data_IF_565995059180
#
_entry.id   IF_565995059180
#
_cell.length_a   1.000
_cell.length_b   1.000
_cell.length_c   1.000
_cell.angle_alpha   90.00
_cell.angle_beta   90.00
_cell.angle_gamma   90.00
#
_symmetry.space_group_name_H-M   'P 1'
#
loop_
_entity.id
_entity.type
_entity.pdbx_description
1 polymer ?
#
# COMPACT_ATOMS: atom_id res chain seq x y z
N UNK A 1 1.82 -28.00 19.03
CA UNK A 1 1.56 -28.57 17.34
C UNK A 1 0.26 -27.14 17.34
N UNK A 2 -0.54 -27.06 17.99
CA UNK A 2 -1.74 -26.15 18.19
C UNK A 2 -1.46 -24.70 17.28
N UNK A 3 -0.39 -24.51 18.22
CA UNK A 3 -0.04 -23.15 17.99
C UNK A 3 0.45 -22.73 16.74
N UNK A 4 0.85 -23.52 16.04
CA UNK A 4 1.73 -23.91 14.63
C UNK A 4 0.14 -23.87 13.11
N UNK A 5 -0.50 -24.13 13.84
CA UNK A 5 -1.68 -24.96 13.07
C UNK A 5 -2.56 -22.86 13.04
N UNK A 6 -2.62 -22.47 14.19
CA UNK A 6 -3.71 -21.32 14.31
C UNK A 6 -2.78 -19.74 13.32
N UNK A 7 -1.65 -20.23 13.31
CA UNK A 7 -0.40 -19.30 12.60
C UNK A 7 -0.84 -19.36 11.45
N UNK A 8 -0.63 -20.84 10.83
CA UNK A 8 -1.11 -20.88 9.31
C UNK A 8 -2.52 -20.55 8.90
N UNK A 9 -3.53 -20.70 9.62
CA UNK A 9 -4.98 -20.54 9.01
C UNK A 9 -4.89 -18.98 9.45
N UNK A 10 -4.44 -18.31 10.27
CA UNK A 10 -4.07 -16.68 10.09
C UNK A 10 -3.24 -16.37 8.53
N UNK A 11 -2.36 -17.01 7.73
CA UNK A 11 -1.79 -16.76 7.04
C UNK A 11 -2.43 -17.20 5.98
N UNK A 12 -2.90 -18.17 6.15
CA UNK A 12 -3.55 -18.45 4.64
C UNK A 12 -4.91 -17.37 4.02
N UNK A 13 -5.94 -16.77 5.51
CA UNK A 13 -6.88 -16.18 5.44
C UNK A 13 -6.46 -14.92 5.18
N UNK A 14 -5.05 -14.59 5.62
CA UNK A 14 -4.57 -13.33 4.90
C UNK A 14 -4.57 -13.25 3.21
N UNK A 15 -3.93 -14.50 2.79
CA UNK A 15 -3.58 -14.65 1.25
C UNK A 15 -5.31 -14.55 0.57
N UNK A 16 -6.61 -15.52 1.13
CA UNK A 16 -7.40 -15.15 0.40
C UNK A 16 -7.86 -14.21 0.71
N UNK A 17 -7.69 -13.26 1.26
CA UNK A 17 -8.48 -11.13 1.84
C UNK A 17 -7.28 -10.42 0.77
N UNK A 18 -6.16 -10.72 0.31
CA UNK A 18 -5.43 -10.02 -0.58
C UNK A 18 -5.88 -10.66 -1.95
N UNK A 19 -6.12 -11.59 -2.12
CA UNK A 19 -6.77 -12.11 -3.37
C UNK A 19 -7.60 -11.65 -3.90
N UNK A 20 -8.93 -11.99 -3.05
CA UNK A 20 -10.36 -11.31 -2.83
C UNK A 20 -9.90 -9.51 -3.30
N UNK A 21 -9.67 -9.21 -2.48
CA UNK A 21 -9.07 -7.15 -2.62
C UNK A 21 -8.53 -7.22 -3.97
N UNK A 22 -7.58 -8.05 -4.42
CA UNK A 22 -7.05 -8.05 -5.71
C UNK A 22 -7.79 -8.05 -6.81
N UNK A 23 -8.42 -9.25 -7.00
CA UNK A 23 -9.98 -9.90 -8.19
C UNK A 23 -10.90 -8.85 -8.32
N UNK A 24 -11.77 -8.20 -6.83
CA UNK A 24 -12.25 -7.13 -6.82
C UNK A 24 -12.25 -6.06 -7.18
N UNK A 25 -11.58 -5.30 -6.53
CA UNK A 25 -10.64 -3.74 -6.65
C UNK A 25 -10.17 -3.87 -7.94
N UNK A 26 -8.77 -4.63 -8.29
CA UNK A 26 -7.91 -3.94 -8.85
C UNK A 26 -8.22 -4.88 -10.09
N UNK A 27 -9.08 -5.41 -10.66
CA UNK A 27 -10.04 -6.29 -11.88
C UNK A 27 -8.78 -6.91 -12.76
N UNK A 28 -7.60 -7.45 -11.82
CA UNK A 28 -6.75 -8.19 -12.17
C UNK A 28 -6.12 -9.08 -11.89
N UNK A 29 -6.02 -10.39 -12.16
CA UNK A 29 -5.06 -11.50 -11.44
C UNK A 29 -3.40 -11.67 -11.24
N UNK A 30 -2.99 -10.09 -11.00
CA UNK A 30 -1.51 -9.62 -11.27
C UNK A 30 -0.59 -10.03 -10.13
N UNK A 31 0.18 -10.58 -10.00
CA UNK A 31 1.30 -10.86 -8.74
C UNK A 31 1.58 -9.41 -8.09
N UNK A 32 2.00 -8.61 -8.72
CA UNK A 32 2.19 -7.39 -8.34
C UNK A 32 1.49 -6.77 -7.00
N UNK A 33 0.26 -6.04 -7.64
CA UNK A 33 -0.73 -5.50 -6.23
C UNK A 33 -1.42 -6.73 -5.45
N UNK A 34 -0.91 -7.72 -5.65
CA UNK A 34 -1.43 -9.13 -4.65
C UNK A 34 -0.43 -8.86 -3.64
N UNK A 35 0.91 -8.86 -4.13
CA UNK A 35 2.34 -8.55 -3.02
C UNK A 35 2.15 -7.46 -2.49
N UNK A 36 1.60 -6.10 -2.87
CA UNK A 36 1.93 -5.17 -1.83
C UNK A 36 0.36 -5.60 -1.49
N UNK A 37 -0.64 -5.81 -1.47
CA UNK A 37 -1.84 -5.82 -0.72
C UNK A 37 -1.66 -6.72 0.50
N UNK A 38 -0.82 -8.07 0.23
CA UNK A 38 -0.79 -9.37 1.36
C UNK A 38 0.58 -8.59 2.38
N UNK A 39 1.38 -7.78 1.68
CA UNK A 39 2.54 -6.93 2.71
C UNK A 39 1.62 -5.92 3.52
N UNK A 40 0.66 -5.41 3.09
CA UNK A 40 0.35 -4.22 3.88
C UNK A 40 -0.11 -5.24 5.08
N UNK A 41 -1.23 -5.87 4.48
CA UNK A 41 -1.94 -6.46 6.09
C UNK A 41 -0.86 -7.53 6.53
N UNK A 42 0.43 -7.95 6.36
CA UNK A 42 1.14 -8.16 6.99
C UNK A 42 1.55 -7.15 8.40
N UNK A 43 2.48 -6.52 7.60
CA UNK A 43 3.18 -5.48 8.23
C UNK A 43 1.52 -4.78 8.97
N UNK A 44 0.86 -4.37 8.88
CA UNK A 44 -0.60 -4.00 9.54
C UNK A 44 -0.69 -4.78 10.83
N UNK A 45 -0.84 -6.08 10.45
CA UNK A 45 -0.80 -7.22 11.40
C UNK A 45 0.40 -7.17 12.76
N UNK A 46 1.42 -7.12 12.41
CA UNK A 46 2.42 -7.17 13.02
C UNK A 46 2.32 -6.35 13.58
N UNK A 47 2.57 -4.65 13.62
CA UNK A 47 2.29 -3.78 14.23
C UNK A 47 1.50 -3.84 15.04
N UNK A 48 0.44 -4.35 14.91
CA UNK A 48 -0.85 -4.41 16.36
C UNK A 48 0.17 -4.60 17.17
N UNK A 49 0.63 -5.51 17.19
CA UNK A 49 1.43 -6.73 18.61
C UNK A 49 2.45 -5.55 18.80
N UNK A 50 3.64 -4.60 18.20
CA UNK A 50 5.03 -4.45 18.14
C UNK A 50 5.20 -3.31 19.62
N UNK A 51 5.54 -3.44 20.52
CA UNK A 51 5.71 -2.27 21.32
C UNK A 51 6.98 -1.85 21.12
N UNK A 52 7.64 -2.41 20.36
CA UNK A 52 9.32 -1.24 19.86
C UNK A 52 8.57 -0.47 19.00
N UNK A 53 9.35 1.12 19.72
CA UNK A 53 9.49 1.96 19.10
C UNK A 53 9.74 2.27 17.43
N UNK A 54 10.71 1.84 17.54
CA UNK A 54 11.74 1.82 16.30
C UNK A 54 10.98 0.76 15.44
N UNK A 55 11.10 -0.05 15.49
CA UNK A 55 10.47 -1.20 14.50
C UNK A 55 9.17 -0.21 13.96
N UNK A 56 8.39 -0.27 15.23
CA UNK A 56 6.64 0.66 15.15
C UNK A 56 6.62 1.48 13.86
N UNK A 57 7.44 2.55 14.01
CA UNK A 57 8.03 3.88 13.54
C UNK A 57 8.50 3.19 11.55
N UNK A 58 9.09 2.14 11.87
CA UNK A 58 9.79 1.65 9.92
C UNK A 58 8.26 0.97 9.83
N UNK A 59 7.59 0.45 10.57
CA UNK A 59 6.11 -0.31 9.31
C UNK A 59 5.40 0.64 9.51
N UNK A 60 5.60 1.81 10.30
CA UNK A 60 4.45 3.31 9.56
C UNK A 60 4.43 3.21 8.61
N UNK A 61 5.71 3.89 8.18
CA UNK A 61 6.92 4.06 6.94
C UNK A 61 6.63 3.23 5.67
N UNK A 62 6.66 2.10 6.17
CA UNK A 62 6.12 1.16 4.92
C UNK A 62 4.80 0.75 4.63
N UNK A 63 3.97 1.04 6.03
CA UNK A 63 2.34 1.24 5.10
C UNK A 63 2.30 2.12 4.23
N UNK A 64 2.54 3.48 4.75
CA UNK A 64 2.34 4.64 4.03
C UNK A 64 2.99 4.66 2.46
N UNK A 65 4.17 3.61 2.45
CA UNK A 65 4.65 3.27 0.83
C UNK A 65 3.55 2.83 0.43
N UNK A 66 3.37 1.41 0.90
CA UNK A 66 2.55 0.20 0.50
C UNK A 66 1.14 1.07 0.01
N UNK A 67 0.64 1.80 0.89
CA UNK A 67 -1.22 2.51 0.86
C UNK A 67 -0.34 3.49 -0.45
N UNK A 68 0.42 4.06 -0.61
CA UNK A 68 0.54 4.93 -1.91
C UNK A 68 0.82 4.32 -2.82
N UNK A 69 0.97 3.20 -3.35
CA UNK A 69 1.13 2.37 -4.43
C UNK A 69 -0.14 2.11 -4.71
N UNK A 70 -0.56 1.29 -3.96
CA UNK A 70 -2.09 0.76 -4.07
C UNK A 70 -2.92 1.48 -4.64
N UNK A 71 -3.23 2.88 -3.80
CA UNK A 71 -4.06 4.15 -4.04
C UNK A 71 -3.72 4.73 -5.40
N UNK A 72 -2.23 4.54 -5.34
CA UNK A 72 -1.80 5.23 -7.17
C UNK A 72 -2.01 4.00 -8.19
N UNK A 73 -2.09 3.26 -8.15
CA UNK A 73 -2.55 1.84 -8.66
C UNK A 73 -4.09 1.41 -9.05
N UNK A 74 -5.03 2.02 -7.96
CA UNK A 74 -6.29 2.37 -8.53
C UNK A 74 -6.69 3.33 -8.95
N UNK A 75 -6.38 4.35 -9.25
CA UNK A 75 -6.55 5.33 -9.72
C UNK A 75 -5.92 5.76 -11.03
N UNK A 76 -4.81 5.23 -11.59
CA UNK A 76 -3.73 5.34 -12.77
C UNK A 76 -3.98 3.69 -12.96
N UNK A 77 -4.08 2.90 -13.02
CA UNK A 77 -4.17 1.73 -13.10
C UNK A 77 -2.22 1.43 -13.56
N UNK A 78 -1.45 1.76 -12.81
CA UNK A 78 0.25 1.80 -13.38
C UNK A 78 0.28 1.73 -12.07
N UNK A 79 1.64 1.08 -12.16
CA UNK A 79 2.72 0.96 -11.24
C UNK A 79 3.48 2.64 -10.74
N UNK A 80 3.87 2.77 -9.52
CA UNK A 80 4.87 3.98 -9.65
C UNK A 80 6.22 3.77 -10.23
N UNK A 81 6.78 4.62 -10.82
CA UNK A 81 7.71 4.31 -11.66
C UNK A 81 9.00 5.14 -11.40
N UNK A 82 10.01 4.90 -11.59
CA UNK A 82 11.39 5.91 -11.15
C UNK A 82 10.80 7.55 -11.57
N UNK A 83 10.42 7.02 -12.62
CA UNK A 83 9.90 8.63 -13.42
C UNK A 83 9.22 9.49 -12.72
N UNK A 84 7.60 8.88 -11.76
CA UNK A 84 6.91 9.25 -11.25
C UNK A 84 7.71 9.98 -10.24
N UNK A 85 8.67 9.23 -9.51
CA UNK A 85 9.26 9.75 -7.72
C UNK A 85 10.11 10.67 -8.50
N UNK A 86 11.34 10.89 -9.72
CA UNK A 86 11.49 11.86 -10.19
C UNK A 86 10.72 13.52 -10.35
N UNK A 87 9.74 13.07 -10.93
CA UNK A 87 8.58 14.14 -11.32
C UNK A 87 8.34 14.75 -9.85
N UNK A 88 7.60 13.80 -8.97
CA UNK A 88 7.38 14.08 -7.63
C UNK A 88 8.54 14.82 -6.78
N UNK A 89 9.89 15.10 -6.83
CA UNK A 89 10.64 15.51 -5.98
C UNK A 89 11.45 16.64 -7.00
N UNK A 90 10.79 16.88 -8.59
CA UNK A 90 11.32 18.19 -9.21
C UNK A 90 10.60 19.03 -9.14
N UNK A 91 9.08 18.51 -8.46
CA UNK A 91 7.80 19.51 -9.06
C UNK A 91 7.83 20.89 -7.66
N UNK A 92 7.80 21.68 -8.56
CA UNK A 92 8.07 22.77 -7.31
C UNK A 92 6.56 23.00 -6.63
N UNK A 93 6.96 23.41 -5.26
CA UNK A 93 4.89 24.10 -4.62
C UNK A 93 4.43 24.87 -5.39
N UNK A 94 4.93 25.99 -5.98
CA UNK A 94 4.01 26.58 -7.13
C UNK A 94 3.48 25.85 -8.27
N UNK A 95 4.30 24.85 -8.56
CA UNK A 95 3.29 23.99 -9.55
C UNK A 95 2.87 22.75 -9.51
N UNK A 96 2.58 22.25 -8.18
CA UNK A 96 1.95 21.54 -7.48
C UNK A 96 0.89 22.15 -7.05
N UNK A 97 0.74 23.75 -6.23
CA UNK A 97 -0.30 24.39 -6.04
C UNK A 97 -1.10 24.30 -7.36
N UNK A 98 -0.69 25.17 -8.63
CA UNK A 98 -1.15 25.07 -10.19
C UNK A 98 -2.39 23.78 -10.39
N UNK A 99 -1.31 22.57 -9.98
CA UNK A 99 -2.07 21.60 -10.47
C UNK A 99 -3.52 21.21 -9.67
N UNK A 100 -3.13 21.05 -8.51
CA UNK A 100 -4.50 21.19 -7.55
C UNK A 100 -5.38 22.26 -7.90
N UNK A 101 -5.43 23.30 -8.18
CA UNK A 101 -6.41 24.66 -8.46
C UNK A 101 -7.47 24.06 -10.01
N UNK A 102 -5.84 23.67 -10.72
CA UNK A 102 -6.66 23.59 -12.31
C UNK A 102 -7.28 22.06 -12.11
N UNK A 103 -7.87 21.44 -11.20
CA UNK A 103 -8.58 20.29 -11.35
C UNK A 103 -10.04 21.10 -10.79
N UNK A 104 -10.28 22.03 -10.07
CA UNK A 104 -11.61 22.59 -9.51
C UNK A 104 -11.64 22.46 -7.92
N UNK A 105 -10.67 21.86 -7.49
CA UNK A 105 -10.42 21.84 -5.87
C UNK A 105 -10.43 22.98 -5.17
N UNK A 106 -11.30 23.63 -4.92
CA UNK A 106 -11.30 24.66 -3.94
C UNK A 106 -10.94 24.38 -2.74
N UNK A 107 -9.54 24.87 -2.26
CA UNK A 107 -9.31 24.78 -0.91
C UNK A 107 -10.00 25.64 0.40
#
# INVERSE_FOLDING_TARGET
>A
MKQRQHSLIIIISLMIVSYTVNKVIFGRDSSIPFLSTLSFLLISFYLLKCKNLTLRTIGCILIFLLSSEISYFIIFHEQISFDVISSVVETNLIEAKGMFLSDGIKI
#
